data_IF_205215875619
#
_entry.id   IF_205215875619
#
_cell.length_a   1.000
_cell.length_b   1.000
_cell.length_c   1.000
_cell.angle_alpha   90.00
_cell.angle_beta   90.00
_cell.angle_gamma   90.00
#
_symmetry.space_group_name_H-M   'P 1'
#
loop_
_entity.id
_entity.type
_entity.pdbx_description
1 polymer ?
#
# COMPACT_ATOMS: atom_id res chain seq x y z
N UNK A 1 -18.76 -19.56 -15.43
CA UNK A 1 -20.00 -19.68 -16.30
C UNK A 1 -19.67 -20.14 -17.80
N UNK A 2 -18.60 -20.18 -18.41
CA UNK A 2 -18.65 -21.04 -19.94
C UNK A 2 -18.71 -22.16 -19.51
N UNK A 3 -18.39 -22.94 -18.30
CA UNK A 3 -18.80 -24.69 -17.90
C UNK A 3 -20.01 -24.78 -17.97
N UNK A 4 -21.25 -24.10 -17.27
CA UNK A 4 -22.44 -24.17 -16.65
C UNK A 4 -23.02 -23.45 -17.75
N UNK A 5 -23.18 -22.32 -18.54
CA UNK A 5 -24.10 -21.79 -19.38
C UNK A 5 -23.00 -21.24 -20.83
N UNK A 6 -22.57 -22.52 -21.37
CA UNK A 6 -21.62 -21.91 -22.87
C UNK A 6 -22.00 -21.20 -23.69
N UNK A 7 -23.31 -20.67 -23.67
CA UNK A 7 -24.24 -20.13 -24.82
C UNK A 7 -24.34 -18.76 -24.01
N UNK A 8 -23.86 -18.55 -23.16
CA UNK A 8 -24.05 -17.29 -22.65
C UNK A 8 -23.62 -15.92 -23.48
N UNK A 9 -24.09 -14.64 -23.40
CA UNK A 9 -23.07 -13.43 -23.61
C UNK A 9 -23.16 -12.41 -22.51
N UNK A 10 -22.02 -11.58 -22.50
CA UNK A 10 -21.43 -10.66 -21.45
C UNK A 10 -22.29 -9.26 -21.84
N UNK A 11 -23.08 -8.84 -21.11
CA UNK A 11 -23.62 -7.55 -21.37
C UNK A 11 -22.72 -6.38 -20.25
N UNK A 12 -21.50 -5.79 -20.58
CA UNK A 12 -20.83 -4.93 -19.61
C UNK A 12 -21.84 -4.05 -18.81
N UNK A 13 -21.22 -3.32 -17.91
CA UNK A 13 -22.23 -2.81 -16.52
C UNK A 13 -21.09 -1.72 -16.03
N UNK A 14 -21.88 -0.65 -16.03
CA UNK A 14 -20.85 0.44 -15.04
C UNK A 14 -20.41 -0.32 -13.36
N UNK A 15 -21.60 -0.61 -12.79
CA UNK A 15 -20.54 -1.36 -11.26
C UNK A 15 -21.44 -2.95 -11.18
N UNK A 16 -21.01 -4.09 -10.48
CA UNK A 16 -21.79 -5.07 -9.83
C UNK A 16 -22.82 -4.57 -9.21
N UNK A 17 -23.52 -4.12 -8.52
CA UNK A 17 -24.67 -3.12 -7.90
C UNK A 17 -24.88 -3.05 -9.38
N UNK A 18 -24.95 -1.94 -10.15
CA UNK A 18 -25.34 -0.99 -11.86
C UNK A 18 -26.10 -2.12 -12.41
N UNK A 19 -25.66 -3.74 -12.40
CA UNK A 19 -25.84 -4.61 -13.69
C UNK A 19 -27.11 -5.24 -12.63
N UNK A 20 -27.63 -5.29 -11.54
CA UNK A 20 -28.13 -5.80 -10.74
C UNK A 20 -29.32 -4.88 -10.92
N UNK A 21 -29.27 -4.12 -10.68
CA UNK A 21 -30.70 -2.82 -10.67
C UNK A 21 -31.31 -2.79 -12.07
N UNK A 22 -29.91 -2.88 -12.78
CA UNK A 22 -30.40 -2.80 -14.42
C UNK A 22 -31.32 -3.64 -14.92
N UNK A 23 -31.51 -4.93 -14.18
CA UNK A 23 -32.55 -5.70 -14.28
C UNK A 23 -33.84 -5.66 -13.68
N UNK A 24 -34.04 -5.19 -12.31
CA UNK A 24 -34.97 -5.19 -11.88
C UNK A 24 -35.64 -3.27 -12.27
N UNK A 25 -35.16 -2.66 -12.77
CA UNK A 25 -35.44 -1.35 -13.35
C UNK A 25 -35.86 -1.50 -15.64
N UNK A 26 -35.58 -2.76 -15.63
CA UNK A 26 -35.53 -2.81 -17.68
C UNK A 26 -34.71 -1.92 -18.09
N UNK A 27 -33.62 -1.30 -17.69
CA UNK A 27 -32.65 -0.37 -18.41
C UNK A 27 -31.61 -1.64 -18.81
N UNK A 28 -31.17 -2.92 -18.61
CA UNK A 28 -31.11 -4.13 -19.14
C UNK A 28 -31.84 -5.04 -19.29
N UNK A 29 -31.03 -5.85 -21.42
CA UNK A 29 -31.75 -6.43 -21.47
C UNK A 29 -30.50 -8.07 -21.42
N UNK A 30 -30.09 -7.97 -20.20
CA UNK A 30 -29.67 -9.29 -19.39
C UNK A 30 -30.62 -9.53 -18.51
N UNK A 31 -30.62 -11.15 -18.69
CA UNK A 31 -31.46 -12.18 -18.08
C UNK A 31 -30.68 -12.78 -16.47
N UNK A 32 -29.52 -12.35 -16.52
CA UNK A 32 -29.08 -12.48 -14.88
C UNK A 32 -27.80 -11.53 -14.72
N UNK A 33 -27.46 -11.35 -13.18
CA UNK A 33 -26.32 -10.23 -12.64
C UNK A 33 -25.81 -10.99 -12.16
N UNK A 34 -23.78 -10.74 -12.20
CA UNK A 34 -23.14 -10.71 -11.35
C UNK A 34 -22.98 -9.69 -9.76
N UNK A 35 -23.61 -9.69 -9.06
CA UNK A 35 -23.17 -8.75 -7.80
C UNK A 35 -22.35 -9.55 -6.43
N UNK A 36 -22.24 -8.29 -5.71
CA UNK A 36 -21.42 -9.18 -4.23
C UNK A 36 -23.03 -10.13 -3.33
N UNK A 37 -22.52 -10.72 -2.84
CA UNK A 37 -23.46 -11.23 -1.73
C UNK A 37 -24.55 -10.79 -1.41
N UNK A 38 -24.05 -9.15 -0.44
CA UNK A 38 -25.34 -8.77 0.44
C UNK A 38 -26.22 -8.02 -0.84
N UNK A 39 -26.30 -8.23 -2.19
CA UNK A 39 -27.12 -7.59 -2.95
C UNK A 39 -28.73 -7.70 -2.83
N UNK A 40 -29.04 -9.03 -2.51
CA UNK A 40 -30.37 -9.55 -1.77
C UNK A 40 -31.13 -8.48 -0.60
N UNK A 41 -30.16 -8.58 0.54
CA UNK A 41 -30.31 -7.49 1.51
C UNK A 41 -31.13 -6.02 1.24
N UNK A 42 -30.38 -5.52 -0.60
CA UNK A 42 -31.08 -4.17 -0.88
C UNK A 42 -32.22 -3.70 -1.48
N UNK A 43 -31.94 -5.16 -2.82
CA UNK A 43 -33.06 -5.40 -3.32
C UNK A 43 -33.66 -6.59 -3.90
N UNK A 44 -34.99 -6.97 -4.23
CA UNK A 44 -35.91 -7.66 -4.60
C UNK A 44 -35.24 -9.05 -5.97
N UNK A 45 -34.09 -9.50 -5.18
CA UNK A 45 -33.18 -10.74 -6.50
C UNK A 45 -33.34 -11.93 -6.03
N UNK A 46 -33.68 -13.19 -7.06
CA UNK A 46 -33.18 -14.69 -6.54
C UNK A 46 -31.81 -14.54 -6.86
N UNK A 47 -30.88 -15.17 -6.16
CA UNK A 47 -29.73 -15.93 -6.23
C UNK A 47 -29.29 -17.44 -6.67
N UNK A 48 -29.48 -17.37 -7.90
CA UNK A 48 -29.19 -18.35 -9.29
C UNK A 48 -28.02 -19.06 -8.83
N UNK A 49 -26.88 -18.84 -8.03
CA UNK A 49 -25.18 -19.62 -8.38
C UNK A 49 -24.75 -18.47 -6.77
N UNK A 50 -23.99 -18.95 -6.16
CA UNK A 50 -23.10 -18.78 -5.21
C UNK A 50 -21.04 -19.26 -5.44
N UNK A 51 -20.38 -18.16 -5.54
CA UNK A 51 -18.99 -18.95 -5.36
C UNK A 51 -18.70 -18.71 -7.03
N UNK A 52 -18.86 -18.45 -7.55
CA UNK A 52 -18.83 -18.42 -9.27
C UNK A 52 -17.91 -17.34 -9.13
N UNK A 53 -16.61 -17.12 -8.71
CA UNK A 53 -15.72 -16.79 -8.90
C UNK A 53 -14.38 -18.02 -8.99
N UNK A 54 -13.47 -17.37 -10.58
CA UNK A 54 -12.64 -18.48 -10.97
C UNK A 54 -11.23 -18.72 -9.72
N UNK A 55 -10.97 -17.45 -8.90
CA UNK A 55 -9.88 -17.61 -8.30
C UNK A 55 -10.78 -17.44 -6.07
N UNK A 56 -10.27 -18.38 -5.69
CA UNK A 56 -10.73 -18.48 -4.28
C UNK A 56 -10.10 -17.30 -3.59
N UNK A 57 -8.62 -17.02 -3.84
CA UNK A 57 -7.86 -16.49 -3.17
C UNK A 57 -8.13 -15.04 -3.89
N UNK A 58 -9.08 -14.84 -4.04
CA UNK A 58 -9.66 -13.29 -4.53
C UNK A 58 -9.74 -12.42 -3.56
N UNK A 59 -8.79 -11.44 -3.26
CA UNK A 59 -8.66 -10.44 -2.32
C UNK A 59 -8.97 -9.48 -2.35
N UNK A 60 -9.45 -8.15 -2.06
CA UNK A 60 -9.69 -6.34 -2.68
C UNK A 60 -9.03 -6.02 -1.24
N UNK A 61 -7.85 -5.19 -1.33
CA UNK A 61 -7.75 -4.10 -0.58
C UNK A 61 -8.04 -3.12 -0.69
N UNK A 62 -8.44 -2.40 0.26
CA UNK A 62 -9.06 -1.56 1.16
C UNK A 62 -8.00 -0.47 2.11
N UNK A 63 -8.04 0.41 1.78
CA UNK A 63 -7.81 1.52 3.00
C UNK A 63 -8.23 2.44 2.99
N UNK A 64 -8.63 3.23 4.29
CA UNK A 64 -9.44 4.07 5.36
C UNK A 64 -8.52 5.01 5.09
N UNK A 65 -8.97 6.27 4.62
CA UNK A 65 -8.20 7.61 4.63
C UNK A 65 -8.89 8.68 5.10
N UNK A 66 -8.27 8.91 5.72
CA UNK A 66 -9.02 10.37 6.75
C UNK A 66 -7.73 11.97 6.33
N UNK A 67 -8.03 12.77 6.95
CA UNK A 67 -7.68 14.39 7.17
C UNK A 67 -5.78 13.65 8.03
N UNK A 68 -4.87 14.59 7.74
CA UNK A 68 -3.52 14.92 8.20
C UNK A 68 -4.20 14.86 10.26
N UNK A 69 -3.14 13.78 10.92
CA UNK A 69 -3.34 13.44 12.89
C UNK A 69 -2.21 13.14 13.00
N UNK A 70 -1.70 12.39 14.12
CA UNK A 70 -1.06 12.40 14.64
C UNK A 70 -1.07 10.45 14.72
N UNK A 71 0.09 10.14 14.09
CA UNK A 71 0.44 8.61 14.19
C UNK A 71 -0.30 7.75 15.45
N UNK A 72 -1.03 7.11 15.05
CA UNK A 72 -1.17 6.09 16.17
C UNK A 72 0.03 5.26 17.07
N UNK A 73 0.35 4.53 17.99
CA UNK A 73 1.57 3.98 18.46
C UNK A 73 1.33 3.07 17.73
N UNK A 74 2.74 2.55 17.62
CA UNK A 74 3.19 1.17 16.90
C UNK A 74 2.41 -0.17 17.51
N UNK A 75 2.30 -1.00 16.90
CA UNK A 75 1.87 -2.73 17.09
C UNK A 75 2.97 -3.37 16.67
N UNK A 76 3.94 -3.03 16.24
CA UNK A 76 5.11 -4.03 15.84
C UNK A 76 4.69 -4.78 14.42
N UNK A 77 3.26 -4.67 14.11
CA UNK A 77 2.85 -5.29 12.64
C UNK A 77 2.23 -3.63 11.59
N UNK A 78 2.84 -2.92 11.78
CA UNK A 78 2.63 -2.05 11.03
C UNK A 78 3.26 -1.87 9.61
N UNK A 79 2.72 -0.94 8.95
CA UNK A 79 2.98 -0.34 7.55
C UNK A 79 2.79 0.55 7.33
N UNK A 80 3.95 1.79 6.47
CA UNK A 80 4.06 3.05 6.26
C UNK A 80 4.04 3.15 4.81
N UNK A 81 2.85 3.77 4.36
CA UNK A 81 2.61 4.07 3.14
C UNK A 81 3.25 5.94 2.97
N UNK A 82 4.11 5.41 1.54
CA UNK A 82 4.26 6.98 1.08
C UNK A 82 4.29 7.34 0.05
N UNK A 83 3.91 8.61 -0.88
CA UNK A 83 4.43 9.01 -2.11
C UNK A 83 5.47 9.81 -2.47
N UNK A 84 7.06 9.05 -2.88
CA UNK A 84 8.09 10.15 -3.14
C UNK A 84 8.49 9.86 -4.92
N UNK A 85 8.92 11.15 -5.18
CA UNK A 85 9.16 11.98 -6.66
C UNK A 85 10.84 11.61 -6.77
N UNK A 86 10.66 11.03 -8.22
CA UNK A 86 12.18 11.24 -8.59
C UNK A 86 12.65 12.63 -8.62
N UNK A 87 14.25 12.84 -8.21
CA UNK A 87 14.44 14.13 -8.32
C UNK A 87 15.10 14.14 -10.09
N UNK A 88 15.18 13.07 -10.63
CA UNK A 88 15.61 13.04 -12.06
C UNK A 88 15.09 11.83 -12.64
N UNK A 89 15.08 11.83 -13.65
CA UNK A 89 14.90 10.32 -14.58
C UNK A 89 16.44 10.17 -15.31
N UNK A 90 17.28 8.97 -14.53
CA UNK A 90 18.21 8.16 -14.96
C UNK A 90 18.47 6.79 -14.63
N UNK A 91 19.25 6.27 -15.53
CA UNK A 91 19.51 4.76 -14.80
C UNK A 91 20.06 4.37 -13.33
N UNK A 92 19.56 4.05 -12.55
CA UNK A 92 19.96 3.85 -10.89
C UNK A 92 18.78 4.87 -10.22
N UNK A 93 17.97 5.98 -10.87
CA UNK A 93 17.56 7.19 -9.89
C UNK A 93 16.40 5.83 -8.78
N UNK A 94 16.11 4.73 -9.41
CA UNK A 94 15.31 4.35 -8.60
C UNK A 94 15.99 3.18 -7.39
N UNK A 95 17.18 2.62 -8.04
CA UNK A 95 17.98 2.41 -6.97
C UNK A 95 17.81 2.67 -5.72
N UNK A 96 18.98 4.66 -6.25
CA UNK A 96 19.46 5.31 -5.08
C UNK A 96 18.12 5.70 -4.19
N UNK A 97 16.60 5.66 -4.38
CA UNK A 97 15.33 5.51 -3.84
C UNK A 97 15.71 4.35 -2.65
N UNK A 98 15.40 3.18 -3.50
CA UNK A 98 15.37 2.41 -3.07
C UNK A 98 16.40 1.66 -1.95
N UNK A 99 17.61 2.12 -1.99
CA UNK A 99 18.66 2.11 -0.88
C UNK A 99 17.99 2.69 0.36
N UNK A 100 17.26 3.73 0.20
CA UNK A 100 16.80 4.24 1.24
C UNK A 100 15.92 3.58 2.81
N UNK A 101 15.51 2.51 1.86
CA UNK A 101 15.31 1.43 2.41
C UNK A 101 16.14 0.49 2.87
N UNK A 102 16.19 -0.47 1.64
CA UNK A 102 17.52 -1.40 1.74
C UNK A 102 18.57 -1.84 2.56
N UNK A 103 19.43 -0.50 2.89
CA UNK A 103 20.14 -0.47 3.51
C UNK A 103 19.60 -0.18 4.98
N UNK A 104 18.57 0.07 5.52
CA UNK A 104 18.08 0.10 6.93
C UNK A 104 17.33 -1.25 7.13
N UNK A 105 17.12 -2.26 6.46
CA UNK A 105 16.41 -3.53 6.64
C UNK A 105 14.82 -3.71 6.52
N UNK A 106 14.66 -2.15 5.67
CA UNK A 106 12.93 -1.99 5.52
C UNK A 106 12.71 -2.90 4.40
N UNK A 107 11.93 -3.90 4.50
CA UNK A 107 10.88 -4.51 3.51
C UNK A 107 9.95 -3.76 2.64
N UNK A 108 9.50 -3.72 1.63
CA UNK A 108 8.20 -3.17 0.64
C UNK A 108 7.55 -4.06 -0.19
N UNK A 109 6.22 -4.10 0.64
CA UNK A 109 5.30 -4.53 0.32
C UNK A 109 4.04 -4.18 -1.09
N UNK A 110 5.09 -2.89 -1.65
CA UNK A 110 4.09 -2.48 -2.54
C UNK A 110 5.15 -1.02 -3.40
N UNK A 111 5.23 -1.46 -4.63
CA UNK A 111 6.00 -0.91 -5.20
C UNK A 111 5.50 -0.29 -6.34
N UNK A 112 4.69 0.98 -6.87
CA UNK A 112 4.41 1.58 -8.31
C UNK A 112 5.15 2.93 -8.75
N UNK A 113 5.32 2.51 -9.92
CA UNK A 113 5.41 3.87 -10.70
C UNK A 113 4.34 4.33 -10.94
N UNK A 114 4.52 5.79 -10.92
CA UNK A 114 3.21 6.67 -11.75
C UNK A 114 3.54 7.82 -12.31
N UNK A 115 3.37 8.11 -13.67
CA UNK A 115 3.77 9.51 -14.53
C UNK A 115 3.47 10.20 -13.76
N UNK A 116 4.10 11.89 -13.49
CA UNK A 116 3.54 12.92 -13.71
C UNK A 116 3.40 13.72 -14.42
N UNK A 117 2.13 13.96 -14.69
CA UNK A 117 1.42 14.65 -15.68
C UNK A 117 2.40 15.68 -16.26
N UNK A 118 2.99 16.50 -15.53
CA UNK A 118 3.52 18.17 -15.74
C UNK A 118 4.44 18.20 -16.40
N UNK A 119 5.44 16.61 -17.10
CA UNK A 119 7.03 16.72 -17.63
C UNK A 119 6.62 15.29 -17.77
N UNK A 120 6.99 15.10 -19.21
CA UNK A 120 7.81 13.98 -19.67
C UNK A 120 8.92 13.16 -18.45
N UNK A 121 9.32 11.87 -18.64
CA UNK A 121 10.15 11.23 -17.77
C UNK A 121 10.00 11.81 -15.85
N UNK A 122 9.22 12.55 -15.54
CA UNK A 122 8.83 12.65 -14.11
C UNK A 122 7.82 11.35 -13.81
N UNK A 123 8.10 10.77 -12.60
CA UNK A 123 7.49 9.87 -11.59
C UNK A 123 7.58 9.61 -10.74
N UNK A 124 6.49 9.44 -9.79
CA UNK A 124 6.40 9.38 -8.47
C UNK A 124 6.22 7.71 -8.01
N UNK A 125 6.58 7.05 -6.94
CA UNK A 125 6.11 6.01 -6.25
C UNK A 125 5.28 5.76 -5.62
N UNK A 126 4.45 4.88 -5.49
CA UNK A 126 3.78 4.83 -4.44
C UNK A 126 3.90 3.40 -4.04
N UNK A 127 4.41 3.68 -2.63
CA UNK A 127 5.69 2.42 -1.92
C UNK A 127 4.60 2.41 -0.60
N UNK A 128 4.48 1.16 0.10
CA UNK A 128 3.83 0.30 0.99
C UNK A 128 5.21 -0.24 1.91
N UNK A 129 5.83 0.18 2.80
CA UNK A 129 7.22 -0.19 3.87
C UNK A 129 6.70 -0.90 4.98
N UNK A 130 6.99 -1.63 5.35
CA UNK A 130 7.00 -2.79 6.76
C UNK A 130 7.74 -1.99 7.64
N UNK A 131 7.04 -1.23 8.76
CA UNK A 131 7.42 -0.64 9.81
C UNK A 131 6.88 0.57 10.30
N UNK A 132 6.34 1.18 11.09
CA UNK A 132 5.99 2.49 11.81
C UNK A 132 6.98 3.46 12.19
N UNK A 133 6.69 4.72 11.31
CA UNK A 133 7.23 6.20 11.42
C UNK A 133 7.98 6.08 13.17
N UNK A 134 7.33 5.63 13.96
CA UNK A 134 8.40 5.75 15.28
C UNK A 134 9.22 4.77 15.50
N UNK A 135 9.45 4.17 14.30
CA UNK A 135 10.51 3.08 14.39
C UNK A 135 11.72 3.54 13.88
N UNK A 136 13.33 3.24 14.11
CA UNK A 136 14.43 4.57 14.42
C UNK A 136 14.84 3.88 12.86
N UNK A 137 15.39 3.02 12.23
CA UNK A 137 15.33 2.23 11.11
C UNK A 137 14.27 3.11 9.89
N UNK A 138 13.12 3.56 10.53
CA UNK A 138 12.08 3.97 9.39
C UNK A 138 12.09 5.46 9.47
N UNK A 139 12.27 5.85 10.58
CA UNK A 139 12.76 7.51 10.37
C UNK A 139 13.99 7.82 9.82
N UNK A 140 14.90 7.27 10.04
CA UNK A 140 15.78 7.67 9.16
C UNK A 140 15.96 7.15 7.64
N UNK A 141 15.00 6.18 7.21
CA UNK A 141 14.85 5.80 6.04
C UNK A 141 13.82 7.37 5.21
N UNK A 142 12.94 7.82 6.59
CA UNK A 142 11.92 9.11 6.47
C UNK A 142 13.18 10.59 5.53
N UNK A 143 13.92 10.48 6.79
CA UNK A 143 15.52 11.42 6.81
C UNK A 143 15.77 11.44 5.50
N UNK A 144 16.21 10.18 4.56
CA UNK A 144 17.68 10.26 3.36
C UNK A 144 16.68 10.59 2.90
N UNK A 145 14.83 9.79 2.59
CA UNK A 145 14.26 10.18 1.12
C UNK A 145 14.33 11.57 1.30
N UNK A 146 13.73 12.52 2.72
CA UNK A 146 13.53 13.65 2.75
C UNK A 146 14.55 14.55 1.66
N UNK A 147 15.88 13.82 2.19
CA UNK A 147 17.15 14.79 1.00
C UNK A 147 17.33 14.41 0.01
N UNK A 148 17.01 13.20 -0.54
CA UNK A 148 17.11 12.57 -2.07
C UNK A 148 16.23 12.74 -2.85
N UNK A 149 14.73 13.09 -2.29
CA UNK A 149 13.55 13.24 -3.11
C UNK A 149 13.04 15.38 -3.25
N UNK A 150 12.70 15.56 -4.66
CA UNK A 150 12.05 16.56 -4.22
C UNK A 150 11.51 16.67 -3.47
N UNK A 151 10.23 15.74 -3.84
CA UNK A 151 8.95 15.76 -2.55
C UNK A 151 8.27 14.05 -2.06
N UNK A 152 8.33 13.78 -0.75
CA UNK A 152 7.85 12.85 -0.21
C UNK A 152 6.58 12.94 0.34
N UNK A 153 5.95 12.47 0.09
CA UNK A 153 4.29 12.68 0.56
C UNK A 153 4.28 11.23 1.58
N UNK A 154 4.26 11.91 2.64
CA UNK A 154 3.90 10.52 4.10
C UNK A 154 2.42 10.33 3.91
N UNK A 155 1.43 9.10 3.85
CA UNK A 155 0.27 8.58 3.66
C UNK A 155 -0.05 8.13 5.03
N UNK A 156 0.60 7.82 6.17
CA UNK A 156 0.64 6.98 7.20
C UNK A 156 1.22 5.92 7.64
N UNK A 157 1.57 5.74 8.80
CA UNK A 157 1.75 4.48 9.26
C UNK A 157 0.65 3.70 9.85
N UNK A 158 0.19 2.77 9.79
CA UNK A 158 -1.02 1.69 10.12
C UNK A 158 -0.94 0.91 10.39
N UNK A 159 -1.89 0.00 11.13
CA UNK A 159 -1.51 -1.95 11.74
C UNK A 159 -1.93 -2.36 10.02
N UNK A 160 -0.65 -3.35 9.67
CA UNK A 160 -1.48 -4.17 8.61
C UNK A 160 -2.63 -4.91 9.07
N UNK A 161 -3.01 -5.42 7.97
CA UNK A 161 -4.66 -6.32 7.95
C UNK A 161 -4.60 -7.56 8.35
N UNK A 162 -3.11 -7.70 8.21
CA UNK A 162 -2.87 -9.52 8.28
C UNK A 162 -2.38 -9.69 10.21
N UNK A 163 -1.91 -8.20 10.43
CA UNK A 163 -1.29 -8.64 11.97
C UNK A 163 0.01 -9.02 12.21
N UNK A 164 0.49 -9.35 10.91
CA UNK A 164 2.32 -9.92 10.72
C UNK A 164 3.28 -9.28 11.42
N UNK A 165 3.91 -9.90 12.66
CA UNK A 165 4.77 -8.67 13.00
C UNK A 165 6.01 -9.06 12.05
N UNK A 166 6.55 -7.64 11.82
CA UNK A 166 7.65 -7.33 10.83
C UNK A 166 8.97 -7.91 11.22
N UNK A 167 9.43 -8.29 10.77
CA UNK A 167 10.89 -8.90 10.98
C UNK A 167 12.17 -8.49 10.28
N UNK A 168 13.42 -8.14 10.75
CA UNK A 168 14.22 -7.76 10.25
C UNK A 168 15.33 -8.50 11.45
N UNK A 169 16.53 -8.48 10.22
CA UNK A 169 17.96 -8.79 11.22
C UNK A 169 18.30 -7.93 12.16
N UNK A 170 18.76 -8.24 13.63
CA UNK A 170 19.39 -7.52 14.98
C UNK A 170 19.93 -6.48 14.20
N UNK A 171 20.85 -6.37 13.33
CA UNK A 171 21.68 -5.07 13.30
C UNK A 171 20.61 -3.96 12.25
N UNK A 172 19.04 -4.26 12.68
CA UNK A 172 18.66 -3.40 12.05
C UNK A 172 17.63 -2.43 13.76
N UNK A 173 17.76 -3.56 14.49
CA UNK A 173 17.14 -3.13 15.76
C UNK A 173 17.35 -1.64 16.13
N UNK A 174 16.34 -0.89 17.31
CA UNK A 174 16.51 0.07 17.09
C UNK A 174 17.43 0.77 18.27
N UNK A 175 17.85 -0.27 19.07
CA UNK A 175 18.68 -0.51 19.90
C UNK A 175 20.21 0.37 19.48
N UNK A 176 20.33 -0.58 18.05
CA UNK A 176 21.71 -0.26 16.96
C UNK A 176 21.64 1.00 16.69
N UNK A 177 19.88 2.25 16.53
CA UNK A 177 20.46 3.20 15.77
C UNK A 177 20.10 4.17 16.81
N UNK A 178 19.77 3.33 18.37
CA UNK A 178 20.52 4.52 19.45
C UNK A 178 21.76 4.96 19.75
N UNK A 179 22.20 3.73 19.43
CA UNK A 179 23.93 3.27 20.17
C UNK A 179 24.50 3.90 19.37
N UNK A 180 24.62 3.76 17.70
CA UNK A 180 25.06 4.79 16.84
C UNK A 180 24.86 6.19 16.90
N UNK A 181 23.85 6.48 17.48
CA UNK A 181 23.59 8.14 18.00
C UNK A 181 24.29 8.94 19.00
N UNK A 182 24.58 7.59 20.17
CA UNK A 182 25.24 8.31 21.83
C UNK A 182 26.45 7.86 21.14
N UNK A 183 26.97 7.42 20.79
CA UNK A 183 28.23 7.12 19.93
C UNK A 183 28.70 8.79 19.34
N UNK A 184 27.82 8.84 18.30
CA UNK A 184 27.98 9.80 17.51
C UNK A 184 27.96 11.89 18.53
N UNK A 185 27.18 11.31 19.58
CA UNK A 185 27.36 12.72 20.47
C UNK A 185 28.46 12.58 21.07
N UNK A 186 29.12 11.55 21.96
CA UNK A 186 29.98 11.19 22.52
C UNK A 186 31.18 11.84 21.96
N UNK A 187 31.30 11.31 20.69
CA UNK A 187 32.37 12.05 19.56
C UNK A 187 32.81 13.39 19.56
N UNK A 188 31.07 14.16 19.34
CA UNK A 188 30.51 15.86 19.43
C UNK A 188 30.82 16.44 20.48
N UNK A 189 30.71 15.80 22.17
CA UNK A 189 31.17 16.05 23.40
C UNK A 189 32.48 15.73 23.68
N UNK A 190 33.13 15.33 23.25
CA UNK A 190 35.01 15.43 23.37
C UNK A 190 35.02 14.22 24.61
N UNK A 191 33.80 13.32 24.84
CA UNK A 191 33.94 12.57 26.06
C UNK A 191 34.95 10.77 25.23
N UNK A 192 35.66 10.66 26.30
CA UNK A 192 36.44 9.13 25.89
C UNK A 192 35.46 8.22 25.54
N UNK A 193 36.05 7.49 24.29
CA UNK A 193 35.34 6.00 24.28
C UNK A 193 35.43 5.47 25.37
N UNK A 194 34.19 4.91 26.11
CA UNK A 194 34.15 3.66 27.05
C UNK A 194 34.41 2.30 26.64
#
# INVERSE_FOLDING_TARGET
MTRELPAHAHIPAASNVASAIGLLDGTSDADAAIAPPTITEHHDLEVLAENIGDNPNAVTRFVLVGRTVAPTPPTGADKTSLIVELPKDYPGALLELLEQFATRGINLSLLASRPIGDALGRYRFVIDADGHIQDERMADALLGLRRFSPKVIFLGSYPRADRVVVRYPDRYSDDIFVEARDWLRGLLSGEPDL
#
